data_IF_429111656465
#
_entry.id   IF_429111656465
#
_cell.length_a   1.000
_cell.length_b   1.000
_cell.length_c   1.000
_cell.angle_alpha   90.00
_cell.angle_beta   90.00
_cell.angle_gamma   90.00
#
_symmetry.space_group_name_H-M   'P 1'
#
loop_
_entity.id
_entity.type
_entity.pdbx_description
1 polymer ?
#
# COMPACT_ATOMS: atom_id res chain seq x y z
N UNK A 1 36.70 13.49 60.63
CA UNK A 1 35.88 13.71 58.80
C UNK A 1 35.28 15.11 58.91
N UNK A 2 36.26 16.31 58.12
CA UNK A 2 35.84 17.19 57.56
C UNK A 2 34.20 17.02 56.40
N UNK A 3 32.99 17.58 57.24
CA UNK A 3 31.71 17.54 56.66
C UNK A 3 32.05 18.64 55.07
N UNK A 4 31.96 18.30 53.97
CA UNK A 4 32.34 19.24 53.32
C UNK A 4 31.52 20.20 52.93
N UNK A 5 31.61 21.77 52.90
CA UNK A 5 30.76 22.49 52.57
C UNK A 5 29.72 22.68 51.51
N UNK A 6 29.93 21.85 50.64
CA UNK A 6 28.61 21.71 49.74
C UNK A 6 27.57 21.17 50.28
N UNK A 7 27.33 20.30 50.91
CA UNK A 7 25.69 19.79 51.41
C UNK A 7 25.13 21.06 52.27
N UNK A 8 25.91 22.16 52.56
CA UNK A 8 25.05 23.31 53.70
C UNK A 8 25.05 24.34 52.40
N UNK A 9 25.22 24.22 51.52
CA UNK A 9 24.81 24.93 50.29
C UNK A 9 23.64 24.19 49.23
N UNK A 10 23.67 22.97 49.46
CA UNK A 10 23.03 22.52 48.76
C UNK A 10 20.94 22.85 49.77
N UNK A 11 21.86 22.61 51.30
CA UNK A 11 20.45 22.67 51.57
C UNK A 11 19.87 24.43 52.09
N UNK A 12 20.91 25.15 51.94
CA UNK A 12 20.16 26.47 51.68
C UNK A 12 19.46 26.91 50.56
N UNK A 13 18.36 27.37 50.86
CA UNK A 13 16.87 27.48 49.96
C UNK A 13 16.48 26.71 48.91
N UNK A 14 16.34 25.35 50.02
CA UNK A 14 15.60 23.92 49.81
C UNK A 14 14.38 23.84 49.12
N UNK A 15 13.89 24.78 49.73
CA UNK A 15 12.41 24.92 49.03
C UNK A 15 12.06 25.54 48.04
N UNK A 16 12.87 26.26 47.26
CA UNK A 16 12.97 26.95 46.33
C UNK A 16 13.72 25.84 45.37
N UNK A 17 14.25 25.26 45.31
CA UNK A 17 15.01 24.39 43.95
C UNK A 17 14.16 23.27 44.29
N UNK A 18 13.23 22.36 45.04
CA UNK A 18 12.12 21.85 45.44
C UNK A 18 10.79 22.31 44.02
N UNK A 19 10.73 23.53 44.54
CA UNK A 19 9.56 24.01 43.44
C UNK A 19 10.34 24.30 42.26
N UNK A 20 11.05 24.12 41.74
CA UNK A 20 11.72 24.66 40.53
C UNK A 20 12.09 23.39 39.66
N UNK A 21 12.38 22.31 40.61
CA UNK A 21 12.23 20.54 40.05
C UNK A 21 11.01 20.04 39.92
N UNK A 22 9.95 20.86 40.38
CA UNK A 22 8.26 20.56 40.29
C UNK A 22 8.01 21.19 38.83
N UNK A 23 8.09 21.91 38.76
CA UNK A 23 7.83 22.67 37.91
C UNK A 23 8.98 22.46 36.73
N UNK A 24 10.14 21.80 36.51
CA UNK A 24 10.35 21.07 35.52
C UNK A 24 9.82 20.02 35.02
N UNK A 25 9.88 19.04 36.58
CA UNK A 25 8.78 18.00 36.28
C UNK A 25 7.65 17.80 35.58
N UNK A 26 7.16 18.74 35.93
CA UNK A 26 5.47 19.14 35.31
C UNK A 26 5.70 19.73 33.42
N UNK A 27 6.51 20.42 33.32
CA UNK A 27 6.76 20.85 31.79
C UNK A 27 7.37 19.75 31.27
N UNK A 28 8.12 18.54 31.67
CA UNK A 28 8.79 17.83 31.24
C UNK A 28 7.78 15.93 30.71
N UNK A 29 6.16 16.28 31.80
CA UNK A 29 5.79 16.05 31.27
C UNK A 29 4.58 16.04 30.23
N UNK A 30 4.54 17.41 30.42
CA UNK A 30 3.11 18.18 29.49
C UNK A 30 3.90 18.01 28.18
N UNK A 31 5.25 18.26 28.20
CA UNK A 31 6.06 18.34 26.68
C UNK A 31 5.84 16.66 26.08
N UNK A 32 6.60 15.52 27.10
CA UNK A 32 6.44 14.23 26.63
C UNK A 32 5.53 13.59 26.45
N UNK A 33 4.36 14.21 26.92
CA UNK A 33 2.89 13.14 26.85
C UNK A 33 2.40 13.88 25.43
N UNK A 34 3.08 14.81 24.39
CA UNK A 34 2.41 15.24 23.24
C UNK A 34 3.23 14.82 22.03
N UNK A 35 3.79 13.53 22.18
CA UNK A 35 4.87 12.95 21.19
C UNK A 35 4.54 12.16 20.50
N UNK A 36 3.64 12.48 19.14
CA UNK A 36 3.39 11.85 18.02
C UNK A 36 4.00 10.33 17.63
N UNK A 37 3.37 9.34 17.89
CA UNK A 37 4.19 8.26 17.57
C UNK A 37 4.20 8.13 15.83
N UNK A 38 5.52 7.68 14.88
CA UNK A 38 5.54 7.15 13.71
C UNK A 38 5.12 5.65 13.41
N UNK A 39 4.52 5.48 13.13
CA UNK A 39 4.47 3.91 12.45
C UNK A 39 4.12 3.36 11.21
N UNK A 40 5.27 2.43 10.73
CA UNK A 40 4.83 1.47 9.67
C UNK A 40 4.15 1.09 9.49
N UNK A 41 3.22 0.76 8.46
CA UNK A 41 2.01 -0.32 8.33
C UNK A 41 2.03 -0.83 6.36
N UNK A 42 2.15 -1.80 6.66
CA UNK A 42 2.16 -2.36 5.30
C UNK A 42 -0.05 -2.55 4.95
N UNK A 43 0.06 -1.60 3.69
CA UNK A 43 -1.27 -1.56 3.16
C UNK A 43 -1.27 -2.16 1.52
N UNK A 44 -2.68 -2.86 1.85
CA UNK A 44 -3.10 -3.29 -0.06
C UNK A 44 -2.99 -2.57 -0.99
N UNK A 45 -2.04 -3.24 -2.04
CA UNK A 45 -2.46 -2.16 -3.24
C UNK A 45 -3.54 -2.44 -4.72
N UNK A 46 -4.54 -1.43 -4.74
CA UNK A 46 -5.15 -1.77 -5.95
C UNK A 46 -5.35 -0.89 -7.21
N UNK A 47 -4.89 -1.10 -8.71
CA UNK A 47 -5.51 -0.41 -9.46
C UNK A 47 -6.94 0.04 -10.45
N UNK A 48 -7.50 0.73 -9.75
CA UNK A 48 -8.28 1.65 -9.66
C UNK A 48 -9.07 2.29 -11.69
N UNK A 49 -9.77 2.11 -11.73
CA UNK A 49 -11.02 2.29 -13.20
C UNK A 49 -9.78 1.79 -14.32
N UNK A 50 -9.24 0.85 -14.36
CA UNK A 50 -8.28 0.01 -15.50
C UNK A 50 -9.67 -0.16 -16.89
N UNK A 51 -9.20 0.26 -18.01
CA UNK A 51 -10.12 0.38 -18.85
C UNK A 51 -10.05 -0.85 -19.72
N UNK A 52 -11.45 -1.38 -19.81
CA UNK A 52 -11.61 -2.86 -20.57
C UNK A 52 -10.45 -3.73 -21.25
N UNK A 53 -9.85 -2.51 -21.94
CA UNK A 53 -9.14 -3.06 -23.00
C UNK A 53 -7.92 -2.74 -22.85
N UNK A 54 -7.18 -3.17 -21.71
CA UNK A 54 -5.83 -2.57 -21.19
C UNK A 54 -5.55 -3.81 -19.81
N UNK A 55 -4.10 -4.35 -19.72
CA UNK A 55 -4.40 -4.67 -19.26
C UNK A 55 -3.34 -4.42 -18.06
N UNK A 56 -2.68 -4.98 -16.93
CA UNK A 56 -1.07 -4.51 -16.51
C UNK A 56 -0.24 -5.81 -16.97
N UNK A 57 1.05 -5.14 -17.43
CA UNK A 57 1.38 -6.50 -17.83
C UNK A 57 2.84 -6.60 -16.92
N UNK A 58 3.15 -5.37 -16.10
CA UNK A 58 4.43 -5.34 -15.25
C UNK A 58 3.84 -5.84 -14.24
N UNK A 59 5.35 -6.51 -13.23
CA UNK A 59 5.05 -6.71 -11.98
C UNK A 59 4.68 -5.69 -11.24
N UNK A 60 3.64 -5.55 -10.50
CA UNK A 60 3.46 -4.65 -9.52
C UNK A 60 3.42 -5.36 -8.23
N UNK A 61 3.62 -4.23 -6.82
CA UNK A 61 3.77 -4.98 -5.36
C UNK A 61 2.03 -5.36 -5.25
N UNK A 62 1.87 -6.05 -4.64
CA UNK A 62 0.43 -6.44 -3.92
C UNK A 62 0.61 -5.48 -3.02
N UNK A 63 1.48 -4.95 -2.50
CA UNK A 63 1.32 -3.90 -0.62
C UNK A 63 2.53 -2.90 -0.76
N UNK A 64 2.21 -2.01 -0.69
CA UNK A 64 3.10 -0.63 0.23
C UNK A 64 2.88 -0.45 1.42
N UNK A 65 4.47 0.33 2.07
CA UNK A 65 4.14 0.49 3.59
C UNK A 65 4.06 2.64 3.15
N UNK A 66 3.43 2.18 4.40
CA UNK A 66 2.71 3.80 4.72
C UNK A 66 3.14 4.16 6.13
N UNK A 67 3.74 5.04 6.03
CA UNK A 67 4.23 5.80 7.73
C UNK A 67 3.20 6.46 8.10
N UNK A 68 2.61 6.30 9.16
CA UNK A 68 1.21 6.92 9.63
C UNK A 68 1.89 7.71 11.06
N UNK A 69 1.26 8.69 11.53
CA UNK A 69 1.89 9.63 12.25
C UNK A 69 0.54 9.66 13.64
N UNK A 70 0.92 9.66 15.00
CA UNK A 70 -0.46 10.01 15.52
C UNK A 70 -0.16 9.61 17.09
N UNK A 71 -1.37 9.80 17.72
CA UNK A 71 -1.51 9.39 19.30
C UNK A 71 -1.36 7.76 19.08
N UNK A 72 -0.69 6.98 20.29
CA UNK A 72 -0.60 5.65 20.65
C UNK A 72 -2.16 5.15 20.29
N UNK A 73 -2.61 5.54 21.20
CA UNK A 73 -4.65 5.04 21.29
C UNK A 73 -4.87 4.80 19.97
N UNK A 74 -5.01 5.48 18.63
CA UNK A 74 -5.68 6.11 17.48
C UNK A 74 -4.79 4.42 16.21
N UNK A 75 -4.13 4.04 16.62
CA UNK A 75 -3.38 2.98 15.73
C UNK A 75 -3.96 1.54 16.28
N UNK A 76 -4.90 1.44 17.60
CA UNK A 76 -5.55 0.46 17.85
C UNK A 76 -6.64 0.51 17.29
N UNK A 77 -7.35 1.59 16.92
CA UNK A 77 -8.43 1.61 16.14
C UNK A 77 -8.42 1.47 14.71
N UNK A 78 -7.15 1.36 14.25
CA UNK A 78 -6.85 1.27 12.99
C UNK A 78 -6.83 0.04 12.58
N UNK A 79 -7.88 -0.50 11.46
CA UNK A 79 -7.85 -1.86 10.91
C UNK A 79 -6.87 -1.25 9.40
N UNK A 80 -5.90 -2.38 9.58
CA UNK A 80 -4.93 -2.25 8.45
C UNK A 80 -5.56 -2.84 7.28
N UNK A 81 -6.56 -3.95 7.75
CA UNK A 81 -6.83 -5.28 6.54
C UNK A 81 -7.72 -4.28 5.17
N UNK A 82 -8.71 -3.18 5.69
CA UNK A 82 -9.65 -2.25 5.35
C UNK A 82 -8.83 -1.25 4.09
N UNK A 83 -7.63 -0.90 4.91
CA UNK A 83 -6.80 0.17 4.59
C UNK A 83 -6.44 -0.04 3.00
N UNK A 84 -6.96 0.56 1.70
CA UNK A 84 -5.78 0.54 0.46
C UNK A 84 -5.46 1.63 0.06
N UNK A 85 -4.25 1.37 -0.44
CA UNK A 85 -3.43 1.75 -1.54
C UNK A 85 -4.44 1.92 -2.74
N UNK A 86 -4.42 2.94 -3.42
CA UNK A 86 -4.94 2.91 -5.07
C UNK A 86 -4.35 3.97 -5.75
N UNK A 87 -3.79 3.32 -7.16
CA UNK A 87 -3.88 4.13 -8.55
C UNK A 87 -4.89 4.14 -8.80
N UNK A 88 -5.31 6.04 -9.66
CA UNK A 88 -6.39 6.02 -10.24
C UNK A 88 -6.21 6.03 -12.11
N UNK A 89 -6.61 5.30 -13.08
CA UNK A 89 -6.25 5.19 -14.26
C UNK A 89 -7.33 6.20 -15.15
N UNK A 90 -8.55 6.56 -14.42
CA UNK A 90 -9.70 7.51 -15.49
C UNK A 90 -8.81 8.14 -16.57
N UNK A 91 -8.37 8.95 -16.01
CA UNK A 91 -7.40 9.92 -16.97
C UNK A 91 -6.37 10.17 -17.81
N UNK A 92 -5.53 8.96 -17.46
CA UNK A 92 -4.10 8.73 -17.73
C UNK A 92 -3.84 7.15 -18.39
N UNK A 93 -4.14 6.92 -19.38
CA UNK A 93 -4.07 5.76 -20.35
C UNK A 93 -3.06 6.04 -21.20
N UNK A 94 -2.18 5.90 -20.78
CA UNK A 94 -0.14 5.78 -21.15
C UNK A 94 0.26 4.29 -21.14
N UNK A 95 1.00 3.94 -22.48
CA UNK A 95 1.63 2.28 -22.31
C UNK A 95 2.54 2.27 -21.56
N UNK A 96 2.87 3.60 -20.69
CA UNK A 96 4.32 3.15 -20.00
C UNK A 96 4.26 4.79 -19.48
N UNK A 97 3.96 4.82 -17.96
CA UNK A 97 4.16 6.13 -17.03
C UNK A 97 3.99 5.61 -15.98
N UNK A 98 4.68 6.46 -14.82
CA UNK A 98 4.96 6.60 -13.33
C UNK A 98 3.19 7.27 -12.80
N UNK A 99 2.83 6.32 -11.92
CA UNK A 99 1.88 7.06 -11.07
C UNK A 99 2.26 7.03 -9.74
N UNK A 100 1.45 8.24 -9.22
CA UNK A 100 1.44 8.70 -7.72
C UNK A 100 0.12 7.68 -7.12
N UNK A 101 0.63 7.08 -6.02
CA UNK A 101 -0.30 5.57 -5.30
C UNK A 101 -0.97 7.11 -4.24
N UNK A 102 -1.76 6.74 -3.99
CA UNK A 102 -2.98 7.70 -3.32
C UNK A 102 -3.34 6.22 -2.23
N UNK A 103 -4.18 6.86 -0.59
CA UNK A 103 -4.66 6.17 0.04
C UNK A 103 -5.97 6.30 0.47
N UNK A 104 -6.73 5.52 0.14
CA UNK A 104 -7.96 5.70 0.57
C UNK A 104 -8.33 6.34 1.97
N UNK A 105 -8.50 7.66 2.17
CA UNK A 105 -8.80 8.28 3.48
C UNK A 105 -10.12 8.13 4.09
N UNK A 106 -11.40 7.35 3.13
CA UNK A 106 -12.94 6.98 3.83
C UNK A 106 -12.45 6.27 4.87
N UNK A 107 -11.52 5.08 5.14
CA UNK A 107 -10.96 4.26 5.53
C UNK A 107 -9.95 4.71 6.41
N UNK A 108 -9.59 5.72 6.65
CA UNK A 108 -8.06 6.08 7.50
C UNK A 108 -8.90 7.11 8.40
N UNK A 109 -8.72 6.59 9.72
CA UNK A 109 -9.30 7.74 10.90
C UNK A 109 -8.60 9.02 10.70
N UNK A 110 -9.51 10.15 10.76
CA UNK A 110 -9.33 11.38 10.70
C UNK A 110 -7.52 12.17 12.04
N UNK A 111 -7.67 11.00 13.00
CA UNK A 111 -6.69 11.46 14.25
C UNK A 111 -5.20 10.97 13.57
N UNK A 112 -5.48 9.92 12.34
CA UNK A 112 -3.82 10.04 11.66
C UNK A 112 -3.39 10.52 10.79
N UNK A 113 -2.22 10.90 10.71
CA UNK A 113 -1.62 11.38 9.40
C UNK A 113 -0.80 10.49 8.58
N UNK A 114 -0.96 11.45 7.48
CA UNK A 114 -0.38 9.98 6.59
C UNK A 114 1.31 10.78 6.19
N UNK A 115 2.56 10.24 6.74
CA UNK A 115 3.69 11.08 6.77
C UNK A 115 4.37 11.07 5.58
N UNK A 116 4.29 9.47 5.04
CA UNK A 116 5.02 9.34 3.93
C UNK A 116 4.33 8.06 3.23
N UNK A 117 4.65 7.34 2.13
CA UNK A 117 4.84 6.67 1.22
C UNK A 117 5.40 5.96 0.41
N UNK A 118 5.46 4.82 0.54
CA UNK A 118 7.11 3.80 0.10
C UNK A 118 6.24 2.32 -0.19
N UNK A 119 6.25 2.57 -1.78
CA UNK A 119 7.15 3.84 -2.61
C UNK A 119 6.22 4.53 -2.78
N UNK A 120 6.34 6.29 -3.69
CA UNK A 120 5.49 7.28 -3.57
C UNK A 120 4.76 7.36 -5.28
N UNK A 121 5.58 6.59 -6.24
CA UNK A 121 5.15 6.41 -7.22
C UNK A 121 5.43 4.84 -7.54
N UNK A 122 4.43 4.41 -8.65
CA UNK A 122 4.21 2.77 -8.78
C UNK A 122 4.41 3.33 -10.68
N UNK A 123 5.46 2.43 -11.31
CA UNK A 123 5.70 2.33 -12.94
C UNK A 123 4.58 1.19 -13.11
N UNK A 124 3.94 1.56 -13.98
CA UNK A 124 2.65 0.64 -14.67
C UNK A 124 2.86 0.79 -16.38
N UNK A 125 2.65 -0.48 -17.23
CA UNK A 125 2.84 -0.94 -17.98
C UNK A 125 1.78 -1.89 -18.78
N UNK A 126 0.24 -0.55 -19.66
CA UNK A 126 -0.49 -0.97 -19.92
C UNK A 126 -0.53 -1.47 -21.21
N UNK A 127 -0.84 -2.85 -21.43
CA UNK A 127 -0.75 -3.13 -22.50
C UNK A 127 -2.28 -3.88 -23.22
N UNK A 128 -2.48 -3.40 -24.32
CA UNK A 128 -4.06 -3.34 -24.98
C UNK A 128 -4.36 -4.88 -25.46
N UNK A 129 -5.47 -5.64 -24.46
CA UNK A 129 -5.84 -6.79 -25.47
C UNK A 129 -6.69 -6.65 -26.02
N UNK A 130 -6.45 -7.30 -27.22
CA UNK A 130 -7.05 -7.48 -28.28
C UNK A 130 -7.46 -8.90 -28.42
N UNK A 131 -8.67 -9.08 -28.76
CA UNK A 131 -9.62 -10.43 -28.37
C UNK A 131 -9.41 -9.85 -30.02
N UNK A 132 -8.86 -11.61 -30.48
CA UNK A 132 -8.71 -12.25 -31.76
C UNK A 132 -9.79 -13.28 -31.54
N UNK A 133 -10.83 -13.59 -32.64
CA UNK A 133 -11.37 -14.53 -33.24
C UNK A 133 -10.32 -15.64 -33.91
N UNK A 134 -10.22 -16.60 -33.58
CA UNK A 134 -9.14 -17.85 -34.67
C UNK A 134 -10.00 -18.71 -35.08
N UNK A 135 -10.23 -19.03 -36.07
CA UNK A 135 -10.59 -20.39 -36.93
C UNK A 135 -10.17 -21.45 -36.12
N UNK A 136 -10.92 -22.48 -35.35
CA UNK A 136 -10.18 -23.77 -35.01
C UNK A 136 -9.84 -24.44 -36.02
N UNK A 137 -8.64 -24.77 -36.57
CA UNK A 137 -8.27 -25.91 -38.03
C UNK A 137 -7.57 -27.08 -36.89
N UNK A 138 -8.46 -28.46 -37.54
CA UNK A 138 -7.96 -29.78 -36.73
C UNK A 138 -6.99 -30.51 -37.24
N UNK A 139 -6.47 -30.56 -36.79
CA UNK A 139 -4.77 -31.49 -37.21
C UNK A 139 -5.19 -32.59 -36.93
N UNK A 140 -5.24 -33.05 -37.90
CA UNK A 140 -5.58 -35.09 -38.25
C UNK A 140 -4.06 -35.80 -38.33
N UNK A 141 -3.71 -36.27 -36.71
CA UNK A 141 -3.08 -37.25 -37.30
C UNK A 141 -3.01 -38.87 -37.10
N UNK A 142 -2.39 -39.31 -38.66
CA UNK A 142 -3.03 -40.49 -38.54
C UNK A 142 -4.14 -40.52 -39.89
N UNK A 143 -3.70 -41.61 -40.85
CA UNK A 143 -4.47 -41.80 -42.17
C UNK A 143 -6.14 -42.59 -42.03
N UNK A 144 -6.91 -42.91 -42.29
CA UNK A 144 -8.22 -43.63 -41.46
C UNK A 144 -8.20 -45.34 -42.05
N UNK A 145 -8.64 -46.35 -41.63
CA UNK A 145 -8.16 -47.44 -41.76
C UNK A 145 -8.79 -48.00 -43.35
N UNK A 146 -8.02 -49.08 -43.70
CA UNK A 146 -8.12 -49.23 -45.13
C UNK A 146 -9.67 -49.52 -45.09
N UNK A 147 -10.21 -48.73 -46.38
CA UNK A 147 -11.72 -48.81 -46.75
C UNK A 147 -12.39 -47.64 -46.38
N UNK A 148 -11.61 -47.03 -45.54
CA UNK A 148 -12.56 -45.23 -45.04
C UNK A 148 -12.05 -44.40 -45.58
N UNK A 149 -12.85 -43.26 -45.63
CA UNK A 149 -12.35 -41.91 -46.56
C UNK A 149 -12.92 -41.03 -45.28
N UNK A 150 -12.11 -39.78 -45.22
CA UNK A 150 -13.16 -38.46 -44.67
C UNK A 150 -14.06 -37.86 -45.42
N UNK A 151 -15.58 -38.10 -45.00
CA UNK A 151 -16.41 -37.77 -45.57
C UNK A 151 -16.85 -35.91 -45.30
N UNK A 152 -17.18 -35.82 -44.03
CA UNK A 152 -17.20 -34.30 -43.26
C UNK A 152 -16.44 -34.02 -42.13
N UNK A 153 -15.42 -33.48 -41.76
CA UNK A 153 -15.01 -32.98 -40.56
C UNK A 153 -15.88 -31.78 -40.19
N UNK A 154 -16.46 -31.94 -38.49
CA UNK A 154 -17.03 -30.90 -38.40
C UNK A 154 -16.68 -30.12 -37.24
N UNK A 155 -15.84 -29.18 -36.98
CA UNK A 155 -15.34 -28.59 -35.46
C UNK A 155 -16.38 -27.72 -34.68
N UNK A 156 -16.51 -28.11 -34.00
CA UNK A 156 -17.20 -27.58 -32.48
C UNK A 156 -16.81 -27.13 -31.83
N UNK A 157 -16.04 -25.95 -30.73
CA UNK A 157 -16.45 -24.60 -32.14
C UNK A 157 -15.98 -24.53 -33.29
N UNK A 158 -16.43 -23.57 -34.53
CA UNK A 158 -15.63 -23.44 -35.46
C UNK A 158 -14.97 -21.92 -34.81
N UNK A 159 -15.11 -21.82 -34.01
CA UNK A 159 -13.97 -20.55 -33.48
C UNK A 159 -13.74 -19.75 -32.34
N UNK A 160 -12.71 -19.82 -31.46
CA UNK A 160 -12.59 -19.39 -30.20
C UNK A 160 -11.73 -18.21 -30.36
N UNK A 161 -12.31 -17.73 -29.04
CA UNK A 161 -11.74 -16.42 -28.87
C UNK A 161 -10.26 -16.62 -27.69
N UNK A 162 -9.10 -15.94 -27.96
CA UNK A 162 -7.81 -15.78 -27.61
C UNK A 162 -7.93 -14.29 -27.17
N UNK A 163 -7.15 -14.01 -25.99
CA UNK A 163 -6.68 -13.22 -25.11
C UNK A 163 -5.28 -13.22 -25.13
#
# INVERSE_FOLDING_TARGET
MKKLPIFNRLLYNWHVKLISLFIAFLLWMYVSGLQEQEKLITVKFEVRNLPERYVVSNNIPDTVNVVLKGREENFTLLDTSILTAYVDLEKKVFNDARFQIQIDRKNLPRSLKIKEINPRTIHLTLERVVRKNVEVVPVIVDNPPYGFVFSNVTVIPESVYVE
#
